data_IF_074946094088
#
_entry.id   IF_074946094088
#
_cell.length_a   1.000
_cell.length_b   1.000
_cell.length_c   1.000
_cell.angle_alpha   90.00
_cell.angle_beta   90.00
_cell.angle_gamma   90.00
#
_symmetry.space_group_name_H-M   'P 1'
#
loop_
_entity.id
_entity.type
_entity.pdbx_description
1 polymer ?
#
# COMPACT_ATOMS: atom_id res chain seq x y z
N UNK A 1 -17.19 -16.12 8.41
CA UNK A 1 -16.03 -15.21 8.83
C UNK A 1 -15.90 -13.61 9.19
N UNK A 2 -15.48 -13.22 10.32
CA UNK A 2 -15.75 -11.89 10.75
C UNK A 2 -14.94 -11.11 9.90
N UNK A 3 -15.24 -10.44 8.44
CA UNK A 3 -14.60 -9.05 7.86
C UNK A 3 -14.07 -8.17 9.28
N UNK A 4 -12.44 -8.37 9.48
CA UNK A 4 -11.60 -7.29 10.15
C UNK A 4 -11.95 -5.90 10.28
N UNK A 5 -12.15 -5.28 10.99
CA UNK A 5 -12.55 -3.45 11.06
C UNK A 5 -11.49 -2.83 9.96
N UNK A 6 -12.29 -2.41 9.35
CA UNK A 6 -11.29 -1.22 7.65
C UNK A 6 -11.11 -0.03 8.51
N UNK A 7 -9.94 -0.04 9.16
CA UNK A 7 -9.53 1.55 9.54
C UNK A 7 -9.30 2.67 9.14
N UNK A 8 -8.81 1.87 7.43
CA UNK A 8 -7.93 3.32 6.98
C UNK A 8 -8.25 2.94 5.43
N UNK A 9 -8.82 3.70 4.38
CA UNK A 9 -8.59 3.28 3.16
C UNK A 9 -8.01 4.68 2.69
N UNK A 10 -6.83 4.51 1.59
CA UNK A 10 -6.51 5.66 0.55
C UNK A 10 -6.45 5.36 -1.17
N UNK A 11 -6.44 6.23 -2.13
CA UNK A 11 -6.06 6.37 -3.34
C UNK A 11 -5.06 7.31 -3.39
N UNK A 12 -4.07 6.51 -3.75
CA UNK A 12 -3.02 7.55 -4.25
C UNK A 12 -2.81 6.98 -6.21
N UNK A 13 -2.13 8.41 -6.60
CA UNK A 13 -1.89 8.18 -8.00
C UNK A 13 -0.95 8.46 -8.39
N UNK A 14 -0.40 8.19 -9.52
CA UNK A 14 0.92 8.60 -10.27
C UNK A 14 1.11 9.65 -10.29
N UNK A 15 2.07 10.29 -9.80
CA UNK A 15 2.94 11.58 -9.83
C UNK A 15 4.26 11.89 -9.73
N UNK A 16 5.20 11.38 -10.64
CA UNK A 16 6.13 11.43 -10.69
C UNK A 16 6.68 12.50 -11.58
N UNK A 17 7.24 13.49 -10.83
CA UNK A 17 7.53 14.68 -11.96
C UNK A 17 8.82 14.14 -12.90
N UNK A 18 8.50 15.28 -13.87
CA UNK A 18 9.30 14.89 -15.24
C UNK A 18 10.59 14.70 -14.88
N UNK A 19 11.48 13.69 -15.65
CA UNK A 19 12.85 13.49 -15.90
C UNK A 19 13.32 12.52 -14.22
N UNK A 20 12.05 11.95 -13.22
CA UNK A 20 12.58 11.47 -12.12
C UNK A 20 12.15 9.78 -12.71
N UNK A 21 13.11 8.68 -12.36
CA UNK A 21 13.12 7.53 -12.69
C UNK A 21 11.80 6.94 -11.71
N UNK A 22 12.16 6.74 -10.40
CA UNK A 22 11.11 6.35 -9.59
C UNK A 22 9.72 6.77 -9.52
N UNK A 23 8.89 5.46 -9.60
CA UNK A 23 7.52 6.43 -9.80
C UNK A 23 7.41 6.05 -8.21
N UNK A 24 6.53 7.48 -8.13
CA UNK A 24 5.78 8.42 -7.45
C UNK A 24 4.34 8.07 -7.39
N UNK A 25 3.82 7.96 -6.07
CA UNK A 25 2.72 7.78 -6.01
C UNK A 25 2.01 9.01 -4.95
N UNK A 26 0.80 9.52 -5.11
CA UNK A 26 0.71 10.40 -3.93
C UNK A 26 -0.77 10.21 -3.70
N UNK A 27 -1.23 10.49 -2.54
CA UNK A 27 -2.81 10.30 -1.76
C UNK A 27 -3.80 11.36 -2.44
N UNK A 28 -4.60 11.03 -3.07
CA UNK A 28 -5.62 12.07 -3.56
C UNK A 28 -6.78 11.86 -2.68
N UNK A 29 -6.94 11.27 -2.36
CA UNK A 29 -8.77 10.25 -1.75
C UNK A 29 -8.20 9.71 -0.20
N UNK A 30 -8.90 10.01 0.78
CA UNK A 30 -8.94 8.69 2.29
C UNK A 30 -10.46 9.18 3.18
N UNK A 31 -10.27 7.89 3.79
CA UNK A 31 -11.21 7.89 4.24
C UNK A 31 -10.93 6.59 6.22
N UNK A 32 -11.39 7.00 6.75
CA UNK A 32 -11.35 6.31 7.92
C UNK A 32 -10.07 7.23 8.86
N UNK A 33 -9.31 6.88 9.62
CA UNK A 33 -8.23 7.36 10.64
C UNK A 33 -6.69 6.18 10.86
N UNK A 34 -6.20 6.19 10.29
CA UNK A 34 -4.56 5.56 10.72
C UNK A 34 -3.31 6.58 11.32
N UNK A 35 -3.36 6.80 12.18
CA UNK A 35 -2.52 7.90 13.03
C UNK A 35 -0.96 7.57 12.33
N UNK A 36 -0.76 6.38 12.35
CA UNK A 36 1.48 6.33 11.59
C UNK A 36 1.16 6.80 10.44
N UNK A 37 0.08 7.40 9.67
CA UNK A 37 -0.06 7.83 8.10
C UNK A 37 0.41 9.58 8.17
N UNK A 38 0.57 10.25 9.48
CA UNK A 38 0.20 11.42 9.70
C UNK A 38 1.84 12.02 9.70
N UNK A 39 2.65 11.40 10.49
CA UNK A 39 4.16 10.89 10.55
C UNK A 39 4.67 11.17 9.22
N UNK A 40 4.14 10.68 8.11
CA UNK A 40 4.76 10.41 6.59
C UNK A 40 4.36 11.64 5.88
N UNK A 41 3.42 12.77 6.02
CA UNK A 41 3.48 13.71 5.41
C UNK A 41 4.51 14.89 5.31
N UNK A 42 4.27 14.68 4.07
CA UNK A 42 5.67 15.77 3.50
C UNK A 42 5.82 17.01 4.00
N UNK A 43 6.73 18.15 3.27
CA UNK A 43 6.29 19.50 3.68
C UNK A 43 5.32 20.55 3.03
N UNK A 44 4.81 19.47 2.02
CA UNK A 44 3.69 19.97 1.28
C UNK A 44 2.10 19.75 2.15
N UNK A 45 2.36 18.99 3.41
CA UNK A 45 1.28 18.50 4.01
C UNK A 45 0.92 17.20 3.13
N UNK A 46 1.47 16.83 1.96
CA UNK A 46 0.72 15.11 1.70
C UNK A 46 1.91 14.02 1.23
N UNK A 47 1.16 12.92 1.41
CA UNK A 47 1.86 12.15 1.45
C UNK A 47 1.83 11.14 -0.07
N UNK A 48 2.94 10.61 0.11
CA UNK A 48 3.64 10.12 -1.06
C UNK A 48 4.45 8.86 -1.13
N UNK A 49 4.22 8.24 -1.76
CA UNK A 49 5.59 6.48 -1.58
C UNK A 49 5.71 6.39 -2.90
N UNK A 50 7.20 6.09 -2.72
CA UNK A 50 8.06 5.76 -4.45
C UNK A 50 7.54 3.94 -4.77
N UNK A 51 7.16 3.53 -5.67
CA UNK A 51 7.27 2.16 -5.64
C UNK A 51 8.56 1.99 -6.38
N UNK A 52 9.25 1.13 -5.51
CA UNK A 52 10.68 0.49 -5.73
C UNK A 52 10.49 -0.94 -6.06
N UNK A 53 11.96 -1.44 -6.94
CA UNK A 53 12.12 -2.99 -6.68
C UNK A 53 12.72 -3.26 -5.57
N UNK A 54 12.57 -4.25 -4.95
CA UNK A 54 13.92 -4.86 -3.98
C UNK A 54 15.25 -5.43 -4.26
N UNK A 55 16.12 -4.68 -4.23
CA UNK A 55 17.49 -5.17 -3.69
C UNK A 55 18.19 -6.51 -4.02
N UNK A 56 17.00 -7.36 -3.49
CA UNK A 56 17.52 -9.00 -2.98
C UNK A 56 16.84 -10.09 -3.42
N UNK A 57 17.59 -10.90 -4.09
CA UNK A 57 17.21 -12.27 -4.63
C UNK A 57 16.93 -13.23 -4.13
N UNK A 58 15.63 -13.72 -3.83
CA UNK A 58 15.52 -14.91 -3.16
C UNK A 58 13.43 -14.83 -2.85
N UNK A 59 13.23 -16.29 -3.47
CA UNK A 59 11.91 -16.48 -4.00
C UNK A 59 10.66 -16.05 -2.97
N UNK A 60 10.91 -15.96 -1.81
CA UNK A 60 10.25 -15.15 -0.61
C UNK A 60 10.30 -13.76 -0.55
N UNK A 61 11.02 -13.27 -0.67
CA UNK A 61 11.12 -11.41 -0.93
C UNK A 61 10.11 -10.94 -2.32
N UNK A 62 9.04 -10.17 -1.47
CA UNK A 62 8.15 -9.52 -2.26
C UNK A 62 9.16 -8.40 -3.46
N UNK A 63 8.79 -9.03 -4.92
CA UNK A 63 9.40 -7.94 -5.76
C UNK A 63 9.48 -6.56 -5.75
N UNK A 64 8.29 -6.03 -5.43
CA UNK A 64 8.04 -4.47 -5.11
C UNK A 64 7.64 -4.07 -3.88
N UNK A 65 8.33 -2.72 -3.56
CA UNK A 65 7.54 -2.63 -2.08
C UNK A 65 7.67 -0.11 -2.40
N UNK A 66 6.55 -0.25 -1.53
CA UNK A 66 6.12 1.61 -0.91
C UNK A 66 7.14 1.58 -0.08
N UNK A 67 8.16 3.10 -0.49
CA UNK A 67 8.89 3.67 0.29
C UNK A 67 8.14 5.19 0.73
N UNK A 68 7.74 5.41 1.93
CA UNK A 68 7.58 6.57 2.26
C UNK A 68 8.53 7.68 2.83
N UNK A 69 8.30 8.62 2.81
CA UNK A 69 9.18 9.90 3.73
C UNK A 69 10.25 9.20 4.41
N UNK A 70 11.24 9.82 4.38
CA UNK A 70 13.08 9.54 5.48
C UNK A 70 13.36 7.75 4.73
N UNK A 71 12.92 7.78 3.96
CA UNK A 71 12.93 6.42 3.24
C UNK A 71 12.96 5.23 3.94
N UNK A 72 11.86 5.52 4.47
CA UNK A 72 10.85 4.03 5.29
C UNK A 72 10.13 3.24 4.28
N UNK A 73 10.71 1.95 4.69
CA UNK A 73 10.26 0.72 4.31
C UNK A 73 8.54 0.94 4.72
N UNK A 74 7.69 1.04 3.68
CA UNK A 74 5.97 1.26 4.22
C UNK A 74 5.83 -0.13 4.57
N UNK A 75 5.77 -0.76 3.06
CA UNK A 75 5.34 -2.53 3.15
C UNK A 75 6.19 -3.02 1.79
N UNK A 76 6.32 -3.95 1.34
CA UNK A 76 6.58 -5.01 0.60
C UNK A 76 4.89 -5.33 -0.31
N UNK A 77 5.02 -5.44 -1.77
CA UNK A 77 3.88 -5.96 -1.96
C UNK A 77 3.68 -7.14 -2.58
N UNK A 78 3.14 -7.84 -1.96
CA UNK A 78 3.41 -9.61 -2.09
C UNK A 78 2.48 -10.11 -2.94
N UNK A 79 2.45 -10.96 -3.85
CA UNK A 79 1.60 -11.21 -5.04
C UNK A 79 1.34 -9.74 -6.39
N UNK A 80 2.11 -8.63 -5.82
CA UNK A 80 2.10 -7.84 -7.15
C UNK A 80 2.11 -7.93 -8.53
N UNK A 81 2.95 -9.22 -8.50
CA UNK A 81 2.85 -9.88 -9.92
C UNK A 81 2.04 -11.17 -9.97
N UNK A 82 1.11 -11.67 -10.87
CA UNK A 82 1.24 -13.01 -11.84
C UNK A 82 1.38 -13.16 -13.37
N UNK A 83 2.34 -14.15 -13.08
CA UNK A 83 2.63 -14.82 -14.74
C UNK A 83 3.43 -13.12 -15.40
N UNK A 84 4.46 -12.21 -14.32
CA UNK A 84 5.09 -11.19 -15.28
C UNK A 84 4.67 -10.04 -15.25
N UNK A 85 2.92 -10.02 -15.12
CA UNK A 85 1.96 -8.82 -15.51
C UNK A 85 1.62 -8.50 -13.91
N UNK A 86 1.16 -7.90 -13.54
CA UNK A 86 0.39 -6.83 -12.86
C UNK A 86 -0.89 -8.03 -12.08
N UNK A 87 -0.86 -8.30 -11.23
CA UNK A 87 -1.93 -9.22 -10.75
C UNK A 87 -3.06 -7.83 -10.49
N UNK A 88 -3.51 -6.85 -10.38
CA UNK A 88 -4.17 -6.39 -9.94
C UNK A 88 -4.47 -6.25 -8.48
N UNK A 89 -4.03 -6.65 -7.89
CA UNK A 89 -4.09 -6.82 -5.96
C UNK A 89 -2.63 -7.17 -5.33
N UNK A 90 -2.69 -6.40 -4.11
CA UNK A 90 -1.41 -6.97 -3.42
C UNK A 90 -1.76 -6.59 -2.40
N UNK A 91 -0.92 -7.27 -1.31
CA UNK A 91 -0.94 -7.86 0.51
C UNK A 91 -0.23 -6.97 1.01
N UNK A 92 0.27 -6.91 2.46
CA UNK A 92 1.27 -6.17 2.90
C UNK A 92 1.39 -6.42 4.19
N UNK A 93 2.05 -5.59 5.30
CA UNK A 93 1.81 -5.08 6.49
C UNK A 93 3.27 -4.05 7.07
N UNK A 94 2.81 -3.63 8.34
CA UNK A 94 3.87 -2.63 8.83
C UNK A 94 5.36 -3.65 9.27
N UNK A 95 6.12 -2.35 9.07
CA UNK A 95 7.45 -2.68 9.60
C UNK A 95 7.05 -3.47 11.17
N UNK A 96 7.80 -4.85 11.40
CA UNK A 96 7.50 -5.23 13.12
C UNK A 96 9.29 -4.40 14.04
N UNK A 97 9.79 -4.22 13.49
CA UNK A 97 10.80 -3.35 14.36
C UNK A 97 10.59 -2.15 14.81
N UNK A 98 10.95 -1.91 15.77
CA UNK A 98 11.10 -0.58 17.05
C UNK A 98 11.24 0.77 16.25
N UNK A 99 12.25 0.44 15.23
CA UNK A 99 13.42 1.45 14.40
C UNK A 99 13.49 0.98 13.10
N UNK A 100 14.01 1.83 12.43
CA UNK A 100 14.23 1.67 10.67
C UNK A 100 15.55 2.49 10.43
N UNK A 101 16.22 2.35 9.94
CA UNK A 101 17.28 3.19 9.02
C UNK A 101 18.70 2.93 9.92
N UNK A 102 20.09 2.84 9.57
CA UNK A 102 21.09 3.06 10.46
C UNK A 102 21.27 3.70 11.26
N UNK A 103 20.10 5.04 11.62
CA UNK A 103 20.12 6.07 12.78
C UNK A 103 19.13 5.60 13.38
N UNK A 104 18.95 4.41 13.28
CA UNK A 104 17.40 4.34 14.40
C UNK A 104 16.51 4.81 14.98
N UNK A 105 15.87 5.58 13.52
CA UNK A 105 14.52 6.34 13.67
C UNK A 105 13.64 5.48 13.93
N UNK A 106 12.77 6.17 15.20
CA UNK A 106 11.40 5.86 15.79
C UNK A 106 10.62 5.06 14.43
N UNK A 107 9.95 4.11 14.36
CA UNK A 107 8.86 3.19 13.39
C UNK A 107 8.10 4.04 14.06
N UNK A 108 7.00 4.47 13.09
CA UNK A 108 5.73 5.45 13.50
C UNK A 108 4.49 3.82 13.56
N UNK A 109 4.82 3.16 12.80
CA UNK A 109 3.87 1.70 12.69
C UNK A 109 4.21 0.87 13.56
N UNK A 110 5.44 0.65 14.39
CA UNK A 110 5.60 -0.10 15.75
C UNK A 110 4.02 -0.89 16.42
N UNK A 111 3.53 0.41 17.07
CA UNK A 111 2.28 -0.15 18.12
C UNK A 111 1.27 -0.95 16.79
N UNK A 112 0.98 -0.52 15.69
CA UNK A 112 0.20 -1.48 14.63
C UNK A 112 0.58 -2.47 13.66
N UNK A 113 1.75 -3.08 13.85
CA UNK A 113 2.82 -4.05 13.93
C UNK A 113 1.57 -5.39 13.23
N UNK A 114 0.75 -5.35 14.04
CA UNK A 114 -0.49 -6.31 13.50
C UNK A 114 -1.42 -6.36 12.91
N UNK A 115 -2.00 -5.26 11.72
CA UNK A 115 -2.76 -4.68 10.98
C UNK A 115 -1.95 -5.13 9.84
N UNK A 116 -2.81 -5.64 8.82
CA UNK A 116 -2.56 -5.88 7.70
C UNK A 116 -3.30 -5.31 6.30
N UNK A 117 -2.47 -5.06 5.49
CA UNK A 117 -2.49 -3.88 4.40
C UNK A 117 -2.95 -4.54 2.97
N UNK A 118 -4.26 -4.47 2.17
CA UNK A 118 -4.54 -4.97 0.94
C UNK A 118 -4.49 -3.66 0.13
N UNK A 119 -3.98 -4.07 -1.26
CA UNK A 119 -4.16 -2.88 -2.19
C UNK A 119 -4.68 -3.77 -3.38
N UNK A 120 -5.38 -2.48 -4.34
CA UNK A 120 -6.08 -2.67 -5.64
C UNK A 120 -5.02 -1.97 -6.43
N UNK A 121 -4.64 -2.30 -7.39
CA UNK A 121 -3.55 -2.11 -8.14
C UNK A 121 -4.09 -1.86 -9.70
N UNK A 122 -3.95 -0.48 -10.42
CA UNK A 122 -5.17 -0.15 -11.40
C UNK A 122 -3.89 0.15 -12.80
N UNK A 123 -3.76 -0.71 -13.54
CA UNK A 123 -2.98 -0.92 -14.68
C UNK A 123 -3.62 0.41 -15.99
N UNK A 124 -2.57 0.40 -16.34
CA UNK A 124 -3.21 1.47 -17.57
C UNK A 124 -3.68 0.82 -18.79
N UNK A 125 -4.89 1.28 -19.01
CA UNK A 125 -5.62 0.61 -20.20
C UNK A 125 -5.24 0.73 -21.44
N UNK A 126 -4.36 1.73 -21.56
CA UNK A 126 -4.14 1.68 -23.01
C UNK A 126 -2.34 0.85 -23.42
N UNK A 127 -2.00 -0.11 -22.27
CA UNK A 127 -0.63 -0.47 -21.70
C UNK A 127 -1.03 -1.67 -20.86
N UNK A 128 -1.54 -3.04 -21.05
CA UNK A 128 -1.48 -3.75 -20.21
C UNK A 128 0.14 -4.20 -20.30
N UNK A 129 1.19 -4.19 -20.67
CA UNK A 129 2.21 -4.84 -20.40
C UNK A 129 3.25 -3.25 -19.77
N UNK A 130 2.14 -2.33 -19.09
CA UNK A 130 3.10 -1.26 -18.63
C UNK A 130 3.14 -2.01 -16.84
N UNK A 131 3.94 -1.98 -16.46
CA UNK A 131 4.43 -2.17 -15.01
C UNK A 131 3.90 -0.93 -14.31
N UNK A 132 4.03 -0.11 -14.28
CA UNK A 132 3.69 0.96 -13.92
C UNK A 132 1.80 1.40 -13.62
N UNK A 133 1.87 1.21 -12.65
CA UNK A 133 -0.18 1.14 -12.29
C UNK A 133 -0.02 2.61 -12.82
N UNK A 134 -1.46 3.15 -12.56
CA UNK A 134 -1.94 4.73 -12.98
C UNK A 134 -2.41 4.78 -11.50
N UNK A 135 -2.57 3.76 -10.48
CA UNK A 135 -3.53 4.12 -9.45
C UNK A 135 -3.25 2.53 -8.40
N UNK A 136 -3.36 2.96 -6.93
CA UNK A 136 -3.30 1.95 -6.29
C UNK A 136 -4.03 2.26 -4.93
N UNK A 137 -4.64 1.45 -4.57
CA UNK A 137 -5.71 1.87 -3.23
C UNK A 137 -5.08 1.16 -2.42
N UNK A 138 -4.85 1.47 -1.36
CA UNK A 138 -5.10 0.82 0.07
C UNK A 138 -5.83 1.32 1.45
N UNK A 139 -6.01 -0.03 1.82
CA UNK A 139 -7.19 -0.99 2.91
C UNK A 139 -6.50 -1.16 3.93
N UNK A 140 -6.77 -0.52 5.41
CA UNK A 140 -5.89 -1.24 6.73
C UNK A 140 -6.45 -2.13 7.22
N UNK A 141 -7.01 -3.01 7.33
CA UNK A 141 -7.42 -3.80 8.08
C UNK A 141 -6.60 -4.29 9.87
N UNK A 142 -7.68 -3.90 10.87
CA UNK A 142 -7.14 -3.93 12.25
C UNK A 142 -6.94 -5.45 12.58
N UNK A 143 -6.01 -5.95 12.95
CA UNK A 143 -5.35 -6.84 13.55
C UNK A 143 -5.52 -8.16 12.43
N UNK A 144 -5.58 -8.28 11.29
CA UNK A 144 -5.42 -8.97 10.47
C UNK A 144 -4.34 -9.24 9.55
N UNK A 145 -2.94 -9.10 9.80
CA UNK A 145 -1.64 -9.56 9.58
C UNK A 145 -1.23 -11.07 9.18
N UNK A 146 -1.86 -11.68 10.48
CA UNK A 146 -1.93 -13.74 10.18
C UNK A 146 -2.64 -13.99 9.02
N UNK A 147 -3.71 -12.94 8.82
CA UNK A 147 -4.85 -13.59 7.89
C UNK A 147 -5.00 -12.93 6.47
N UNK A 148 -3.88 -12.39 6.57
CA UNK A 148 -3.85 -10.91 5.16
C UNK A 148 -3.53 -11.68 3.97
N UNK A 149 -3.47 -12.44 4.00
CA UNK A 149 -3.15 -13.49 2.54
C UNK A 149 -4.47 -13.75 2.29
N UNK A 150 -5.43 -14.61 3.26
CA UNK A 150 -7.13 -14.73 3.21
C UNK A 150 -7.75 -14.00 2.70
N UNK A 151 -7.29 -12.62 3.28
CA UNK A 151 -8.27 -11.49 2.96
C UNK A 151 -7.95 -11.19 1.48
N UNK A 152 -6.84 -10.64 0.96
CA UNK A 152 -6.02 -10.86 -0.33
C UNK A 152 -7.32 -11.39 -1.45
N UNK A 153 -7.11 -12.75 -1.45
CA UNK A 153 -7.93 -13.81 -1.98
C UNK A 153 -9.02 -13.31 -1.63
N UNK A 154 -9.87 -12.93 -0.57
CA UNK A 154 -11.50 -12.43 -0.58
C UNK A 154 -11.67 -11.12 -0.86
N UNK A 155 -10.45 -10.25 -1.21
CA UNK A 155 -10.67 -9.04 -2.39
C UNK A 155 -11.02 -9.42 -3.26
N UNK A 156 -10.22 -10.21 -4.31
CA UNK A 156 -9.85 -10.97 -5.58
C UNK A 156 -11.63 -11.25 -5.57
N UNK A 157 -12.32 -11.73 -4.76
CA UNK A 157 -13.19 -12.69 -5.05
C UNK A 157 -14.58 -11.48 -4.86
N UNK A 158 -14.40 -10.32 -4.53
CA UNK A 158 -15.39 -8.85 -4.74
C UNK A 158 -16.01 -9.24 -2.95
N UNK A 159 -15.45 -9.77 -2.16
CA UNK A 159 -15.59 -9.77 -0.93
C UNK A 159 -15.41 -8.71 0.01
N UNK A 160 -15.31 -7.13 -0.71
CA UNK A 160 -14.98 -6.26 -0.04
C UNK A 160 -15.76 -5.34 -0.70
N UNK A 161 -16.13 -5.36 -1.72
CA UNK A 161 -17.19 -4.54 -2.81
C UNK A 161 -17.75 -3.63 -2.36
N UNK A 162 -18.70 -3.92 -1.55
CA UNK A 162 -19.63 -2.58 -0.78
C UNK A 162 -19.22 -1.82 0.31
N UNK A 163 -18.24 -2.10 0.89
CA UNK A 163 -17.59 -1.58 2.05
C UNK A 163 -16.82 -0.26 1.36
N UNK A 164 -15.75 -1.05 -0.28
CA UNK A 164 -14.88 0.07 -0.86
C UNK A 164 -15.72 0.97 -1.31
N UNK A 165 -17.14 0.63 -2.06
CA UNK A 165 -17.51 1.26 -2.76
C UNK A 165 -18.37 2.36 -1.73
N UNK A 166 -18.86 2.32 -0.51
CA UNK A 166 -18.99 3.24 0.58
C UNK A 166 -17.19 4.30 1.09
N UNK A 167 -16.49 3.40 1.45
CA UNK A 167 -15.22 4.27 1.20
C UNK A 167 -14.51 5.04 0.01
N UNK A 168 -14.64 5.14 -0.92
CA UNK A 168 -14.42 5.29 -2.37
C UNK A 168 -15.49 6.96 -1.98
N UNK A 169 -16.53 6.48 -1.90
CA UNK A 169 -17.80 7.74 -1.93
C UNK A 169 -17.36 8.70 -0.86
N UNK A 170 -17.24 8.08 0.80
CA UNK A 170 -16.66 8.78 1.66
C UNK A 170 -15.29 9.65 1.10
N UNK A 171 -14.03 8.69 1.19
CA UNK A 171 -13.06 10.01 0.30
C UNK A 171 -13.37 10.73 -0.33
N UNK A 172 -13.93 11.22 -1.19
CA UNK A 172 -14.37 11.99 -1.95
C UNK A 172 -14.90 13.26 -1.47
N UNK A 173 -15.47 13.50 -0.42
CA UNK A 173 -16.00 14.57 0.14
C UNK A 173 -15.39 15.06 1.22
#
# INVERSE_FOLDING_TARGET
MNTPAILYYARMVYSTANGKKTPKYTIVAQAGYYPPMEQLKGRDGKISFNLMEKLKEGNSVPSMRLQGKSSLNFTGLKEYFEDGKLSGYAYGYPLEKPTYSSKEKPNPFYEYKDDGYLFIVEADKNDQNNIIPTSIELVVLQGAKVLISAYCKQLVMGGFDDALDMLRKQSNM
#
